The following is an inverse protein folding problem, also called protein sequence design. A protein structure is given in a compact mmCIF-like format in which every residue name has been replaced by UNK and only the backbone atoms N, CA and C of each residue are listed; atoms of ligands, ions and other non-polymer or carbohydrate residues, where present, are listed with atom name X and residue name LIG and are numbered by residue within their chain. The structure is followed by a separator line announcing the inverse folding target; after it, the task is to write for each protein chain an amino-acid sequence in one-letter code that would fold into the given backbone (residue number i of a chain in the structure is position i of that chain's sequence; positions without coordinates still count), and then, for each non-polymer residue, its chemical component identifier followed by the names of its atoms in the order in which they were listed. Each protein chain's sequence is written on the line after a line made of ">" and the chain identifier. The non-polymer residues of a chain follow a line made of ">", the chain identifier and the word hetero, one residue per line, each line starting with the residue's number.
data_IF_651297520188
#
_entry.id   IF_651297520188
#
_cell.length_a   1.000
_cell.length_b   1.000
_cell.length_c   1.000
_cell.angle_alpha   90.00
_cell.angle_beta   90.00
_cell.angle_gamma   90.00
#
_symmetry.space_group_name_H-M   'P 1'
#
loop_
_entity.id
_entity.type
_entity.pdbx_description
1 polymer ?
#
# COMPACT_ATOMS: atom_id res chain seq x y z
N UNK A 1 -8.94 -21.84 12.29
CA UNK A 1 -7.72 -21.65 10.88
C UNK A 1 -7.17 -22.50 11.33
N UNK A 2 -7.02 -24.17 10.71
CA UNK A 2 -6.06 -24.68 10.32
C UNK A 2 -4.98 -23.82 9.81
N UNK A 3 -3.55 -23.72 9.97
CA UNK A 3 -2.65 -23.28 9.32
C UNK A 3 -1.60 -23.67 8.55
N UNK A 4 -2.12 -25.18 8.22
CA UNK A 4 -1.07 -25.87 7.21
C UNK A 4 -0.70 -25.06 6.01
N UNK A 5 -1.38 -24.29 5.52
CA UNK A 5 -1.53 -23.54 4.54
C UNK A 5 -0.98 -22.52 4.06
N UNK A 6 -0.31 -21.75 5.51
CA UNK A 6 0.49 -20.34 5.75
C UNK A 6 1.56 -20.79 4.88
N UNK A 7 2.52 -19.92 4.60
CA UNK A 7 3.73 -19.80 3.73
C UNK A 7 4.80 -19.32 4.80
N UNK A 8 5.01 -20.25 6.30
CA UNK A 8 5.82 -19.52 7.17
C UNK A 8 7.17 -19.46 6.72
N UNK A 9 7.56 -20.07 5.66
CA UNK A 9 8.95 -19.73 5.25
C UNK A 9 9.36 -18.14 4.93
N UNK A 10 8.41 -17.98 3.27
CA UNK A 10 8.59 -16.76 3.10
C UNK A 10 8.24 -15.49 3.86
N UNK A 11 7.18 -15.52 4.78
CA UNK A 11 6.55 -14.53 5.82
C UNK A 11 8.09 -14.68 6.77
N UNK A 12 8.74 -15.24 7.21
CA UNK A 12 9.83 -15.20 7.98
C UNK A 12 11.26 -14.51 7.62
N UNK A 13 11.45 -14.66 6.52
CA UNK A 13 12.01 -14.26 5.92
C UNK A 13 11.91 -12.60 5.68
N UNK A 14 10.49 -12.53 5.23
CA UNK A 14 10.69 -11.08 5.30
C UNK A 14 10.25 -10.76 6.38
N UNK A 15 9.54 -11.09 7.13
CA UNK A 15 9.72 -10.41 8.50
C UNK A 15 11.16 -9.98 9.56
N UNK A 16 12.15 -11.03 9.03
CA UNK A 16 13.29 -10.99 9.88
C UNK A 16 13.23 -11.85 10.80
N UNK A 17 12.25 -13.11 11.00
CA UNK A 17 11.96 -13.76 11.97
C UNK A 17 13.24 -15.13 11.40
N UNK A 18 13.42 -15.65 12.93
CA UNK A 18 14.81 -17.11 12.46
C UNK A 18 13.42 -17.91 12.30
N UNK A 19 13.41 -18.71 11.06
CA UNK A 19 12.56 -19.90 10.17
C UNK A 19 12.19 -20.80 11.41
N UNK A 20 13.11 -21.00 12.39
CA UNK A 20 12.93 -21.96 13.41
C UNK A 20 11.93 -21.95 15.03
N UNK A 21 11.90 -20.52 14.82
CA UNK A 21 10.85 -19.98 15.58
C UNK A 21 9.97 -19.33 15.44
N UNK A 22 9.80 -19.47 13.91
CA UNK A 22 8.72 -18.24 12.87
C UNK A 22 7.25 -19.15 13.42
N UNK A 23 7.24 -20.07 13.32
CA UNK A 23 5.51 -21.04 13.66
C UNK A 23 4.93 -20.21 14.81
N UNK A 24 6.04 -19.90 15.96
CA UNK A 24 5.56 -19.49 17.64
C UNK A 24 5.04 -18.17 17.58
N UNK A 25 6.83 -17.12 17.08
CA UNK A 25 6.50 -16.18 16.76
C UNK A 25 5.57 -14.87 15.72
N UNK A 26 5.08 -15.85 14.66
CA UNK A 26 3.56 -15.34 14.41
C UNK A 26 2.46 -15.68 14.74
N UNK A 27 2.73 -16.72 15.49
CA UNK A 27 1.27 -17.58 16.45
C UNK A 27 1.34 -16.12 18.02
N UNK A 28 2.05 -15.57 18.05
CA UNK A 28 1.97 -14.62 19.13
C UNK A 28 2.08 -13.14 18.21
N UNK A 29 0.60 -12.40 18.28
CA UNK A 29 0.54 -11.13 17.95
C UNK A 29 0.82 -10.20 18.38
N UNK A 30 1.54 -10.02 19.53
CA UNK A 30 2.34 -8.74 19.65
C UNK A 30 4.03 -8.65 18.98
N UNK A 31 4.31 -10.01 19.07
CA UNK A 31 5.83 -10.03 18.50
C UNK A 31 5.53 -10.04 16.79
N UNK A 32 4.37 -10.72 16.25
CA UNK A 32 4.32 -10.30 14.69
C UNK A 32 4.02 -9.19 14.44
N UNK A 33 2.95 -8.22 14.96
CA UNK A 33 3.07 -6.56 14.53
C UNK A 33 4.30 -5.99 15.04
N UNK A 34 5.63 -6.63 15.76
CA UNK A 34 6.62 -5.88 16.21
C UNK A 34 7.37 -5.83 14.87
N UNK A 35 7.49 -7.58 14.31
CA UNK A 35 8.16 -7.98 13.41
C UNK A 35 7.89 -6.89 12.10
N UNK A 36 6.26 -7.39 12.10
CA UNK A 36 5.89 -5.70 10.70
C UNK A 36 6.45 -5.11 11.09
N UNK A 37 6.62 -4.33 11.68
CA UNK A 37 6.41 -2.99 12.11
C UNK A 37 8.47 -2.61 11.84
N UNK A 38 9.16 -3.68 12.39
CA UNK A 38 10.15 -3.58 12.03
C UNK A 38 10.97 -3.46 10.41
N UNK A 39 10.13 -4.63 10.16
CA UNK A 39 10.29 -4.95 8.23
C UNK A 39 9.34 -3.79 7.33
N UNK A 40 8.57 -3.24 7.62
CA UNK A 40 7.76 -2.22 7.05
C UNK A 40 9.15 -0.91 7.17
N UNK A 41 9.67 -0.65 8.29
CA UNK A 41 10.79 0.50 8.56
C UNK A 41 11.90 -0.08 7.65
N UNK A 42 11.94 -0.99 7.92
CA UNK A 42 13.84 -1.54 6.82
C UNK A 42 13.53 -1.30 5.31
N UNK A 43 11.92 -1.35 5.17
CA UNK A 43 11.64 -1.57 3.62
C UNK A 43 11.65 -0.13 3.07
N UNK A 44 10.66 0.92 3.82
CA UNK A 44 10.52 2.01 3.80
C UNK A 44 12.33 3.03 3.35
N UNK A 45 12.73 2.95 4.54
CA UNK A 45 14.31 2.49 4.00
C UNK A 45 14.88 2.52 2.57
N UNK A 46 15.04 1.46 2.75
CA UNK A 46 15.57 0.67 1.36
C UNK A 46 15.28 0.88 0.46
N UNK A 47 14.00 1.50 0.22
CA UNK A 47 13.34 1.63 -0.94
C UNK A 47 13.60 3.18 -1.43
N UNK A 48 13.50 3.94 -0.30
CA UNK A 48 14.45 5.69 -0.04
C UNK A 48 15.33 5.51 -0.70
N UNK A 49 16.14 4.81 -0.45
CA UNK A 49 17.76 4.46 -0.40
C UNK A 49 17.29 4.05 -2.39
N UNK A 50 16.87 3.24 -2.55
CA UNK A 50 16.89 2.81 -4.30
C UNK A 50 15.85 3.89 -4.79
N UNK A 51 15.21 4.70 -4.91
CA UNK A 51 14.30 5.64 -5.56
C UNK A 51 15.18 7.06 -5.32
N UNK A 52 15.90 7.14 -4.65
CA UNK A 52 17.28 8.38 -4.13
C UNK A 52 18.48 7.52 -5.25
N UNK A 53 18.78 6.51 -5.98
CA UNK A 53 19.40 5.99 -6.83
C UNK A 53 21.14 5.81 -5.67
N UNK A 54 20.63 5.55 -4.64
CA UNK A 54 21.95 4.74 -3.77
C UNK A 54 21.27 3.06 -3.65
N UNK A 55 22.47 2.44 -3.01
CA UNK A 55 22.48 0.90 -3.61
C UNK A 55 22.08 0.90 -1.59
N UNK A 56 21.06 0.26 -1.30
CA UNK A 56 20.17 -0.05 -0.49
C UNK A 56 21.22 -1.23 0.74
N UNK A 57 21.17 -0.67 2.19
CA UNK A 57 22.29 -1.55 2.76
C UNK A 57 21.06 -2.72 3.89
N UNK A 58 20.00 -2.50 3.79
CA UNK A 58 19.10 -3.33 4.04
C UNK A 58 19.22 -4.85 3.67
N UNK A 59 18.73 -5.84 4.57
CA UNK A 59 18.68 -7.19 3.63
C UNK A 59 17.42 -7.58 3.09
N UNK A 60 16.44 -6.93 3.36
CA UNK A 60 15.13 -6.87 2.91
C UNK A 60 15.03 -6.65 1.65
N UNK A 61 15.81 -5.19 1.08
CA UNK A 61 16.53 -5.07 -0.43
C UNK A 61 17.02 -6.08 -1.57
N UNK A 62 17.41 -7.77 -0.92
CA UNK A 62 18.37 -8.28 -1.53
C UNK A 62 17.01 -9.66 -1.82
N UNK A 63 15.87 -8.81 -1.73
CA UNK A 63 14.91 -9.99 -1.50
C UNK A 63 14.80 -9.74 -3.22
N UNK A 64 14.22 -11.26 -3.90
CA UNK A 64 14.14 -11.00 -5.45
C UNK A 64 12.47 -10.19 -5.81
N UNK A 65 11.74 -10.21 -4.96
CA UNK A 65 10.79 -9.67 -5.26
C UNK A 65 10.62 -7.60 -4.86
N UNK A 66 12.30 -7.58 -4.50
CA UNK A 66 12.16 -6.23 -3.91
C UNK A 66 12.01 -5.30 -5.19
N UNK A 67 11.17 -4.20 -5.25
CA UNK A 67 10.83 -3.73 -4.12
C UNK A 67 9.04 -3.93 -4.14
N UNK A 68 8.22 -4.16 -5.10
CA UNK A 68 7.29 -3.88 -5.38
C UNK A 68 6.08 -5.35 -4.58
N UNK A 69 6.90 -6.42 -4.85
CA UNK A 69 6.25 -7.63 -4.42
C UNK A 69 6.51 -7.81 -2.47
N UNK A 70 7.67 -6.95 -2.30
CA UNK A 70 8.04 -7.19 -0.60
C UNK A 70 7.29 -6.04 -0.23
N UNK A 71 6.65 -5.23 -0.95
CA UNK A 71 5.72 -3.85 -0.42
C UNK A 71 4.67 -4.62 -0.25
N UNK A 72 3.72 -5.07 -1.63
CA UNK A 72 2.45 -5.66 -1.41
C UNK A 72 2.48 -6.42 0.11
N UNK A 73 3.37 -8.02 -0.27
CA UNK A 73 3.24 -8.03 1.22
C UNK A 73 3.39 -7.85 2.58
N UNK A 74 3.66 -6.69 2.83
CA UNK A 74 4.20 -6.03 3.97
C UNK A 74 2.77 -5.16 4.28
N UNK A 75 2.39 -4.57 3.19
CA UNK A 75 0.73 -4.03 3.40
C UNK A 75 -0.38 -5.37 3.86
N UNK A 76 -0.18 -6.40 3.22
CA UNK A 76 -1.02 -7.67 3.61
C UNK A 76 -0.54 -8.17 5.00
N UNK A 77 0.33 -7.74 5.56
CA UNK A 77 0.88 -8.29 6.68
C UNK A 77 0.30 -7.56 7.96
N UNK A 78 0.80 -5.97 7.88
CA UNK A 78 -0.05 -4.54 8.16
C UNK A 78 -1.47 -4.99 8.39
N UNK A 79 -2.12 -5.27 7.27
CA UNK A 79 -3.84 -5.57 7.91
C UNK A 79 -3.95 -6.50 8.07
N UNK A 80 -3.33 -7.72 8.09
CA UNK A 80 -3.52 -9.09 8.71
C UNK A 80 -2.88 -9.24 9.89
N UNK A 81 -2.52 -8.40 10.69
CA UNK A 81 -1.85 -8.23 12.44
C UNK A 81 -2.39 -6.99 12.66
N UNK A 82 -3.33 -6.18 12.04
CA UNK A 82 -3.58 -4.65 12.39
C UNK A 82 -2.49 -3.99 12.65
N UNK A 83 -1.08 -3.93 12.07
CA UNK A 83 0.23 -3.05 12.72
C UNK A 83 -0.19 -2.16 11.02
N UNK A 84 -0.67 -0.99 11.51
CA UNK A 84 -1.13 -0.89 10.05
C UNK A 84 -0.36 1.18 9.90
N UNK A 85 0.89 0.91 10.83
CA UNK A 85 1.40 2.42 10.78
C UNK A 85 1.70 2.99 9.89
N UNK A 86 2.83 1.48 9.23
CA UNK A 86 3.33 1.78 7.77
C UNK A 86 2.37 1.60 6.36
N UNK A 87 1.38 1.13 6.96
CA UNK A 87 0.70 0.80 5.16
C UNK A 87 0.34 1.67 4.57
N UNK A 88 -0.13 2.93 4.96
CA UNK A 88 -0.52 4.03 4.12
C UNK A 88 0.69 4.57 3.37
N UNK A 89 1.94 4.79 4.05
CA UNK A 89 2.93 4.78 3.21
C UNK A 89 3.82 3.89 2.23
N UNK A 90 3.66 2.86 2.47
CA UNK A 90 3.98 1.41 1.68
C UNK A 90 3.11 1.52 0.23
N UNK A 91 1.51 1.23 0.81
CA UNK A 91 0.76 1.59 0.03
C UNK A 91 0.84 2.66 -0.71
N UNK A 92 1.10 3.73 -1.00
CA UNK A 92 1.10 4.99 -1.86
C UNK A 92 2.36 4.68 -2.92
N UNK A 93 3.74 4.20 -2.20
CA UNK A 93 4.84 3.49 -2.93
C UNK A 93 4.37 2.54 -4.20
N UNK A 94 3.18 1.45 -3.91
CA UNK A 94 2.56 0.68 -4.79
C UNK A 94 1.94 1.11 -5.40
N UNK A 95 0.85 2.12 -5.14
CA UNK A 95 0.14 2.86 -6.17
C UNK A 95 0.77 3.43 -7.27
N UNK A 96 1.86 4.41 -6.85
CA UNK A 96 2.85 4.84 -7.97
C UNK A 96 3.66 3.71 -8.78
N UNK A 97 4.08 3.04 -8.12
CA UNK A 97 4.85 1.83 -8.91
C UNK A 97 4.03 1.04 -9.95
N UNK A 98 2.48 0.94 -9.51
CA UNK A 98 1.58 0.38 -10.12
C UNK A 98 1.60 1.38 -11.62
N UNK A 99 1.42 2.59 -11.20
CA UNK A 99 0.80 3.66 -12.18
C UNK A 99 1.88 3.72 -13.43
N UNK A 100 3.17 3.80 -12.23
CA UNK A 100 4.40 4.14 -13.42
C UNK A 100 4.17 2.64 -14.74
N UNK A 101 4.08 1.78 -14.33
CA UNK A 101 4.04 0.23 -15.30
C UNK A 101 2.61 0.27 -15.97
N UNK A 102 1.93 1.00 -15.44
CA UNK A 102 1.03 1.57 -16.55
C UNK A 102 -0.52 0.36 -16.06
N UNK A 103 -0.30 -0.26 -14.80
CA UNK A 103 -1.84 -1.05 -14.17
C UNK A 103 -2.96 0.00 -13.41
N UNK A 104 -3.15 1.02 -14.14
CA UNK A 104 -4.15 1.91 -13.70
C UNK A 104 -5.09 1.47 -12.27
N UNK A 105 -5.64 0.12 -12.64
CA UNK A 105 -6.84 -0.59 -11.81
C UNK A 105 -5.96 -1.27 -10.23
N UNK A 106 -4.67 -1.55 -10.63
CA UNK A 106 -4.18 -1.61 -9.31
C UNK A 106 -3.18 -0.83 -8.65
N UNK A 107 -3.13 0.18 -8.85
CA UNK A 107 -2.88 1.82 -9.10
C UNK A 107 -4.09 2.08 -8.07
N UNK A 108 -5.33 2.40 -8.69
CA UNK A 108 -6.19 2.89 -7.42
C UNK A 108 -6.60 1.63 -7.17
N UNK A 109 -6.39 0.55 -6.44
CA UNK A 109 -6.87 -0.09 -5.43
C UNK A 109 -6.18 0.11 -4.45
N UNK A 110 -4.39 0.08 -4.47
CA UNK A 110 -3.55 1.06 -3.18
C UNK A 110 -3.64 2.29 -3.00
N UNK A 111 -4.36 2.94 -4.12
CA UNK A 111 -5.02 4.28 -3.72
C UNK A 111 -6.43 4.38 -2.44
N UNK A 112 -7.18 3.35 -3.01
CA UNK A 112 -8.18 3.38 -1.94
C UNK A 112 -7.61 2.89 -0.78
N UNK A 113 -6.70 2.04 -0.79
CA UNK A 113 -6.22 1.64 0.46
C UNK A 113 -5.43 2.50 1.17
N UNK A 114 -4.89 3.34 0.70
CA UNK A 114 -4.29 4.44 1.44
C UNK A 114 -5.21 5.23 2.14
N UNK A 115 -6.57 5.79 1.47
CA UNK A 115 -7.32 6.54 1.77
C UNK A 115 -8.46 5.96 3.06
N UNK A 116 -8.42 4.48 3.34
CA UNK A 116 -8.76 3.92 4.33
C UNK A 116 -7.63 3.75 5.77
N UNK A 117 -6.58 3.41 5.29
CA UNK A 117 -5.59 3.34 6.41
C UNK A 117 -4.78 4.55 6.93
N UNK A 118 -4.53 5.47 5.87
CA UNK A 118 -4.42 6.50 6.65
C UNK A 118 -5.11 7.30 7.95
N UNK A 119 -4.01 8.00 8.55
CA UNK A 119 -4.59 8.15 10.11
C UNK A 119 -4.39 10.13 9.71
N UNK A 120 -5.57 10.48 10.00
CA UNK A 120 -5.46 12.17 10.40
C UNK A 120 -4.46 12.90 11.27
N UNK A 121 -3.68 13.55 10.33
CA UNK A 121 -2.56 14.12 11.57
C UNK A 121 -1.25 13.99 11.65
N UNK A 122 -1.39 12.65 10.67
CA UNK A 122 -0.21 11.16 10.97
C UNK A 122 0.06 11.36 9.52
N UNK A 123 -0.47 10.76 8.65
CA UNK A 123 -0.55 10.17 7.36
C UNK A 123 -0.71 11.25 6.27
N UNK A 124 -0.94 12.80 6.77
CA UNK A 124 -1.85 13.53 5.51
C UNK A 124 -1.14 14.10 4.27
N UNK A 125 0.27 13.74 4.49
CA UNK A 125 1.08 13.93 3.13
C UNK A 125 0.98 12.76 2.42
N UNK A 126 1.05 11.35 2.55
CA UNK A 126 0.66 10.65 1.97
C UNK A 126 -0.91 10.23 1.60
N UNK A 127 -1.93 10.75 2.42
CA UNK A 127 -3.16 10.89 1.64
C UNK A 127 -3.41 11.73 0.64
N UNK A 128 -3.06 13.32 0.82
CA UNK A 128 -2.85 13.97 -0.20
C UNK A 128 -2.48 13.30 -1.57
N UNK A 129 -1.19 12.95 -1.47
CA UNK A 129 -0.20 12.25 -2.57
C UNK A 129 -0.94 11.58 -2.90
N UNK A 130 -1.88 10.35 -2.88
CA UNK A 130 -2.82 9.77 -3.27
C UNK A 130 -3.94 10.28 -3.88
N UNK A 131 -4.51 11.22 -3.78
CA UNK A 131 -5.30 12.37 -4.19
C UNK A 131 -4.87 12.91 -5.59
N UNK A 132 -3.60 13.20 -5.34
CA UNK A 132 -2.69 13.94 -6.35
C UNK A 132 -2.78 13.12 -7.62
N UNK A 133 -2.34 11.58 -7.32
CA UNK A 133 -2.24 10.01 -8.01
C UNK A 133 -3.47 9.87 -8.55
N UNK A 134 -4.18 9.92 -7.92
CA UNK A 134 -5.54 9.66 -8.18
C UNK A 134 -6.09 10.63 -9.74
N UNK A 135 -5.72 11.58 -9.14
CA UNK A 135 -6.21 12.76 -10.29
C UNK A 135 -5.36 12.21 -11.70
N UNK A 136 -4.12 11.39 -11.69
CA UNK A 136 -3.39 11.01 -12.85
C UNK A 136 -3.84 9.30 -13.78
N UNK A 137 -4.57 8.93 -12.60
CA UNK A 137 -5.21 7.70 -13.24
C UNK A 137 -6.27 7.92 -13.90
N UNK A 138 -7.33 8.94 -13.37
CA UNK A 138 -8.10 9.31 -14.19
C UNK A 138 -8.13 9.60 -14.91
N UNK A 139 -7.08 10.99 -15.34
CA UNK A 139 -6.73 11.10 -16.62
C UNK A 139 -5.77 10.02 -17.70
N UNK A 140 -5.67 9.38 -17.48
CA UNK A 140 -5.29 8.15 -18.29
C UNK A 140 -6.12 6.78 -18.30
N UNK A 141 -6.92 6.62 -17.28
CA UNK A 141 -7.88 6.01 -17.64
C UNK A 141 -9.53 6.63 -18.24
N UNK A 142 -9.66 7.58 -18.76
CA UNK A 142 -10.46 8.06 -19.43
C UNK A 142 -11.54 9.20 -18.82
N UNK A 143 -11.40 9.54 -17.60
CA UNK A 143 -12.59 10.30 -17.00
C UNK A 143 -12.08 11.49 -16.22
N UNK A 144 -12.22 12.61 -17.07
CA UNK A 144 -11.36 14.15 -17.68
C UNK A 144 -12.62 14.57 -15.99
N UNK A 145 -13.68 14.41 -16.08
CA UNK A 145 -14.77 15.13 -15.36
C UNK A 145 -14.18 14.97 -13.66
N UNK A 146 -14.31 13.79 -13.23
CA UNK A 146 -13.52 13.28 -12.18
C UNK A 146 -12.25 14.29 -11.56
N UNK A 147 -11.01 13.89 -12.65
CA UNK A 147 -10.12 14.27 -12.66
C UNK A 147 -9.86 15.95 -12.25
N UNK A 148 -10.44 17.04 -13.08
CA UNK A 148 -10.89 18.02 -12.97
C UNK A 148 -11.69 18.33 -11.85
N UNK A 149 -12.21 18.20 -11.08
CA UNK A 149 -13.22 18.11 -9.70
C UNK A 149 -12.04 17.80 -8.67
N UNK A 150 -11.40 16.84 -8.87
CA UNK A 150 -10.13 16.67 -7.65
C UNK A 150 -9.12 17.51 -8.15
N UNK A 151 -8.25 17.79 -8.97
CA UNK A 151 -7.63 18.82 -9.24
C UNK A 151 -7.72 20.39 -8.37
N UNK A 152 -9.37 21.05 -8.98
CA UNK A 152 -9.77 21.72 -8.41
C UNK A 152 -9.93 21.80 -7.03
N UNK A 153 -10.35 20.20 -6.37
CA UNK A 153 -10.14 20.48 -4.48
C UNK A 153 -8.71 20.14 -4.33
N UNK A 154 -7.86 19.80 -5.03
CA UNK A 154 -6.04 20.31 -4.45
C UNK A 154 -5.75 21.88 -4.23
N UNK A 155 -6.25 22.11 -5.18
CA UNK A 155 -5.82 23.43 -5.93
C UNK A 155 -6.66 24.55 -4.47
N UNK A 156 -8.05 24.16 -4.17
CA UNK A 156 -8.18 25.07 -3.51
C UNK A 156 -7.48 24.73 -1.95
N UNK A 157 -6.94 23.69 -1.21
CA UNK A 157 -6.34 23.10 -0.55
C UNK A 157 -5.01 23.19 -0.79
N UNK A 158 -4.49 24.11 -1.60
CA UNK A 158 -2.97 24.65 -1.79
C UNK A 158 -1.85 23.23 -1.94
N UNK A 159 -2.52 22.39 -2.63
CA UNK A 159 -2.04 20.40 -2.85
C UNK A 159 -1.38 20.81 -4.07
N UNK A 160 0.03 20.60 -4.80
CA UNK A 160 0.61 20.27 -5.75
C UNK A 160 -0.17 18.97 -6.86
N UNK A 161 -0.75 19.02 -7.91
CA UNK A 161 -1.42 17.92 -9.10
C UNK A 161 -0.18 16.94 -9.02
N UNK A 162 0.94 17.48 -8.92
CA UNK A 162 2.50 16.19 -8.62
C UNK A 162 2.75 16.10 -7.74
N UNK A 163 2.33 16.23 -6.46
CA UNK A 163 2.65 15.97 -5.44
C UNK A 163 2.99 14.58 -5.58
N UNK A 164 2.17 13.85 -5.84
CA UNK A 164 2.27 12.20 -5.94
C UNK A 164 4.29 11.70 -6.59
N UNK A 165 4.60 12.44 -7.69
CA UNK A 165 5.83 12.30 -7.93
C UNK A 165 7.08 12.53 -6.72
N UNK A 166 6.56 12.94 -5.97
CA UNK A 166 8.08 13.33 -5.01
C UNK A 166 8.15 11.68 -4.16
N UNK A 167 9.12 11.53 -3.83
CA UNK A 167 9.82 10.03 -3.20
C UNK A 167 9.65 10.49 -1.86
N UNK A 168 9.44 11.22 -1.28
CA UNK A 168 8.81 11.32 0.14
C UNK A 168 7.79 12.85 0.07
N UNK A 169 6.51 12.79 -0.05
CA UNK A 169 6.09 13.82 0.07
C UNK A 169 5.94 14.83 1.27
N UNK A 170 5.63 15.87 1.58
CA UNK A 170 5.49 16.69 2.07
C UNK A 170 4.32 17.95 2.04
N UNK A 171 4.08 17.82 3.03
CA UNK A 171 2.47 19.13 2.52
C UNK A 171 3.55 20.23 2.88
N UNK A 172 2.81 21.38 1.99
CA UNK A 172 3.08 22.96 2.25
C UNK A 172 2.82 23.48 3.60
N UNK A 173 3.72 24.53 4.10
CA UNK A 173 2.90 24.68 5.18
C UNK A 173 1.41 25.40 5.28
N UNK A 174 1.11 25.82 4.10
CA UNK A 174 -0.36 26.43 3.97
C UNK A 174 -1.48 25.19 3.49
N UNK A 175 -1.11 23.77 3.41
CA UNK A 175 -1.91 23.01 3.19
C UNK A 175 -2.96 22.56 4.31
N UNK A 176 -3.67 22.53 4.16
CA UNK A 176 -4.56 22.29 5.41
C UNK A 176 -4.56 20.47 5.44
N UNK A 177 -4.63 19.65 6.88
CA UNK A 177 -4.86 18.27 7.19
C UNK A 177 -5.73 17.64 6.66
N UNK A 178 -5.65 16.38 6.17
CA UNK A 178 -6.56 15.61 5.71
C UNK A 178 -7.15 15.03 6.76
N UNK A 179 -8.32 15.09 6.65
CA UNK A 179 -9.52 14.74 7.84
C UNK A 179 -10.08 13.29 7.59
N UNK A 180 -9.50 12.50 7.21
CA UNK A 180 -10.32 11.08 6.99
C UNK A 180 -11.63 11.25 6.15
N UNK A 181 -11.68 10.74 4.52
CA UNK A 181 -12.51 10.37 3.53
C UNK A 181 -12.46 9.71 2.89
N UNK A 182 -13.57 8.87 3.00
CA UNK A 182 -13.84 7.86 1.72
C UNK A 182 -14.67 8.50 0.70
N UNK A 183 -13.90 8.48 -0.79
CA UNK A 183 -14.81 9.19 -1.86
C UNK A 183 -16.26 9.10 -1.86
N UNK A 184 -16.57 10.50 -1.43
CA UNK A 184 -18.30 10.98 -1.71
C UNK A 184 -18.51 11.94 -2.32
N UNK A 185 -18.06 11.73 -3.45
CA UNK A 185 -18.32 12.75 -4.97
C UNK A 185 -17.67 14.06 -4.70
N UNK A 186 -16.21 14.19 -4.56
CA UNK A 186 -15.50 15.54 -4.50
C UNK A 186 -16.46 16.42 -3.53
N UNK A 187 -16.11 16.39 -2.47
CA UNK A 187 -16.38 17.50 -1.04
C UNK A 187 -15.90 16.94 0.43
N UNK A 188 -15.09 17.83 0.83
CA UNK A 188 -14.69 17.70 2.78
C UNK A 188 -15.53 16.84 3.22
N UNK A 189 -16.21 16.12 3.95
CA UNK A 189 -16.87 15.79 4.76
C UNK A 189 -17.24 16.69 5.68
N UNK A 190 -18.54 17.17 5.90
CA UNK A 190 -19.17 17.60 7.19
C UNK A 190 -19.52 16.29 7.51
N UNK A 191 -19.86 16.64 9.01
CA UNK A 191 -20.80 15.67 10.14
C UNK A 191 -22.22 15.45 9.88
N UNK A 192 -22.33 14.37 8.64
CA UNK A 192 -23.36 13.92 8.30
C UNK A 192 -22.97 12.18 7.99
N UNK A 193 -23.74 11.37 9.34
CA UNK A 193 -23.27 9.95 9.56
C UNK A 193 -24.47 9.34 8.01
N UNK A 194 -23.78 8.52 7.08
CA UNK A 194 -23.97 8.16 6.40
C UNK A 194 -23.25 7.40 5.50
N UNK A 195 -22.20 6.50 5.40
CA UNK A 195 -21.31 5.85 4.94
C UNK A 195 -21.25 4.63 3.96
N UNK A 196 -21.04 4.50 3.02
CA UNK A 196 -21.21 3.07 2.35
C UNK A 196 -20.73 1.94 3.26
N UNK A 197 -20.36 0.86 2.62
CA UNK A 197 -20.19 -0.40 4.10
C UNK A 197 -18.94 -1.01 3.76
N UNK A 198 -17.95 -1.05 5.00
CA UNK A 198 -16.79 -1.21 5.09
C UNK A 198 -16.58 -3.21 4.60
N UNK A 199 -17.73 -3.40 4.12
CA UNK A 199 -17.88 -5.03 3.86
C UNK A 199 -17.60 -5.40 2.36
N UNK A 200 -18.00 -4.12 1.27
CA UNK A 200 -17.54 -4.42 0.26
C UNK A 200 -15.98 -4.15 -0.34
N UNK A 201 -15.47 -3.42 0.39
CA UNK A 201 -13.89 -3.13 -0.05
C UNK A 201 -13.17 -4.33 0.51
N UNK A 202 -13.02 -5.08 2.06
CA UNK A 202 -12.44 -5.99 2.43
C UNK A 202 -12.74 -7.66 1.54
N UNK A 203 -13.72 -7.66 1.55
CA UNK A 203 -14.28 -8.73 -0.05
C UNK A 203 -13.37 -8.51 -1.41
N UNK A 204 -13.08 -6.89 -1.58
CA UNK A 204 -12.83 -7.07 -2.93
C UNK A 204 -10.87 -7.48 -3.17
N UNK A 205 -10.24 -6.90 -1.54
CA UNK A 205 -8.80 -7.26 -1.73
C UNK A 205 -8.84 -8.71 -0.96
N UNK A 206 -9.55 -8.97 -0.39
CA UNK A 206 -9.34 -10.80 -0.03
C UNK A 206 -9.56 -11.53 -1.60
N UNK A 207 -10.47 -11.23 -2.71
CA UNK A 207 -10.48 -11.32 -3.93
C UNK A 207 -8.90 -11.85 -4.90
N UNK A 208 -8.37 -10.24 -4.66
CA UNK A 208 -7.21 -9.92 -5.35
C UNK A 208 -6.36 -10.61 -4.85
N UNK A 209 -6.24 -10.92 -3.79
CA UNK A 209 -5.10 -11.73 -2.65
C UNK A 209 -5.59 -13.18 -3.17
N UNK A 210 -6.78 -13.35 -3.63
CA UNK A 210 -7.02 -15.16 -3.54
C UNK A 210 -6.31 -15.10 -5.16
N UNK A 211 -6.62 -14.36 -6.12
CA UNK A 211 -6.24 -14.53 -7.74
C UNK A 211 -5.13 -14.22 -7.77
N UNK A 212 -4.54 -13.37 -7.34
CA UNK A 212 -2.65 -13.17 -7.55
C UNK A 212 -1.91 -14.65 -6.92
N UNK A 213 -2.54 -15.12 -5.54
CA UNK A 213 -2.19 -16.37 -5.31
C UNK A 213 -2.13 -17.70 -5.98
N UNK A 214 -3.33 -17.97 -6.77
CA UNK A 214 -3.87 -19.04 -8.14
C UNK A 214 -3.07 -18.59 -9.06
N UNK A 215 -2.50 -17.18 -9.41
CA UNK A 215 -1.63 -17.20 -10.60
C UNK A 215 -0.22 -17.70 -10.42
N UNK A 216 0.26 -17.14 -9.14
CA UNK A 216 1.78 -17.68 -8.83
C UNK A 216 2.09 -19.17 -8.82
N UNK A 217 0.61 -19.69 -7.98
CA UNK A 217 0.64 -21.16 -8.22
C UNK A 217 0.48 -21.88 -9.68
N UNK A 218 -0.39 -21.25 -10.43
CA UNK A 218 0.03 -21.97 -12.00
C UNK A 218 1.07 -21.68 -12.31
N UNK A 219 1.93 -20.73 -12.42
CA UNK A 219 3.24 -20.27 -13.17
C UNK A 219 4.15 -21.48 -12.28
N UNK A 220 3.97 -21.80 -11.24
CA UNK A 220 4.93 -22.73 -10.93
C UNK A 220 4.91 -24.32 -10.79
N UNK A 221 3.46 -24.68 -11.03
CA UNK A 221 3.12 -25.69 -11.86
C UNK A 221 3.59 -25.75 -13.51
N UNK A 222 3.73 -24.96 -14.16
CA UNK A 222 4.11 -24.65 -15.66
C UNK A 222 5.24 -24.93 -15.53
N UNK A 223 6.57 -25.09 -14.99
CA UNK A 223 8.12 -25.28 -14.76
C UNK A 223 8.20 -26.65 -14.73
N UNK A 224 7.49 -27.48 -14.22
CA UNK A 224 7.97 -28.95 -13.91
C UNK A 224 8.61 -29.90 -15.35
N UNK A 225 9.83 -30.04 -15.24
CA UNK A 225 10.19 -30.89 -16.53
C UNK A 225 9.81 -31.68 -17.00
N UNK A 226 9.31 -32.37 -17.90
CA UNK A 226 8.42 -33.99 -18.19
C UNK A 226 9.67 -35.12 -18.38
N UNK A 227 10.06 -35.44 -16.71
CA UNK A 227 11.02 -36.75 -16.98
C UNK A 227 10.23 -37.94 -17.64
#
# INVERSE_FOLDING_TARGET
>A
MDRSDFPWGRVSGLLGVDPADAPVALRDAERAREAVAAASRAFLEADDDRRAGRTPSSPIAAHPDFPTGVGMSLVGAGVLWGQTAHVPAIALRMAKDHYEDGDDELAASFIALVQQTAEPGRDDAEAWSVQSLLVAVLQRSGDPAAADALARDLAAHAVPIDLWRDAAPHLPEESMDWHGGALVEGMPPRRDDRALSVESAEEHLQRLMTEMLREAEAEEDGDAPSA
#
